data_IF_541131857322
#
_entry.id   IF_541131857322
#
_cell.length_a   1.000
_cell.length_b   1.000
_cell.length_c   1.000
_cell.angle_alpha   90.00
_cell.angle_beta   90.00
_cell.angle_gamma   90.00
#
_symmetry.space_group_name_H-M   'P 1'
#
loop_
_entity.id
_entity.type
_entity.pdbx_description
1 polymer ?
#
# COMPACT_ATOMS: atom_id res chain seq x y z
N UNK A 1 -20.25 6.75 -32.68
CA UNK A 1 -19.59 7.19 -33.60
C UNK A 1 -18.08 7.50 -33.24
N UNK A 2 -17.25 6.67 -33.07
CA UNK A 2 -15.52 7.45 -32.29
C UNK A 2 -14.63 7.22 -33.49
N UNK A 3 -14.19 8.29 -33.79
CA UNK A 3 -13.21 8.79 -34.85
C UNK A 3 -11.85 7.99 -34.63
N UNK A 4 -10.78 7.12 -35.07
CA UNK A 4 -9.47 6.95 -34.61
C UNK A 4 -8.58 7.57 -35.83
N UNK A 5 -8.21 8.60 -35.20
CA UNK A 5 -7.04 9.28 -36.22
C UNK A 5 -5.76 8.63 -35.86
N UNK A 6 -5.62 8.04 -36.95
CA UNK A 6 -4.51 7.90 -37.32
C UNK A 6 -3.43 8.56 -37.69
N UNK A 7 -2.41 9.29 -36.89
CA UNK A 7 -1.53 10.15 -36.98
C UNK A 7 -0.16 9.24 -37.53
N UNK A 8 0.34 9.28 -38.91
CA UNK A 8 1.45 8.46 -39.44
C UNK A 8 2.32 9.93 -39.80
N UNK A 9 3.34 10.18 -37.99
CA UNK A 9 4.40 10.71 -38.73
C UNK A 9 5.29 9.95 -39.61
N UNK A 10 5.88 10.35 -40.84
CA UNK A 10 6.84 9.69 -41.49
C UNK A 10 8.18 10.88 -41.29
N UNK A 11 8.85 10.72 -40.67
CA UNK A 11 10.43 11.40 -40.75
C UNK A 11 11.21 10.45 -41.80
N UNK A 12 11.14 11.13 -42.47
CA UNK A 12 12.53 10.92 -43.68
C UNK A 12 13.85 11.50 -43.41
N UNK A 13 14.81 10.75 -42.25
CA UNK A 13 16.14 11.11 -42.36
C UNK A 13 17.02 10.44 -43.26
N UNK A 14 17.34 11.98 -43.82
CA UNK A 14 18.56 12.49 -44.68
C UNK A 14 19.67 11.78 -44.28
N UNK A 15 20.55 10.75 -45.22
CA UNK A 15 21.57 10.05 -44.66
C UNK A 15 23.01 11.28 -44.25
N UNK A 16 23.31 11.34 -43.47
CA UNK A 16 24.78 12.07 -43.45
C UNK A 16 26.15 10.97 -42.01
N UNK A 17 26.49 10.10 -42.98
CA UNK A 17 27.73 9.49 -42.83
C UNK A 17 28.28 9.86 -41.41
N UNK A 18 28.42 9.18 -40.17
CA UNK A 18 29.36 9.40 -38.79
C UNK A 18 29.34 7.93 -38.58
N UNK A 19 30.33 7.09 -39.30
CA UNK A 19 30.79 5.60 -38.50
C UNK A 19 31.17 5.76 -36.64
N UNK A 20 29.86 5.60 -36.03
CA UNK A 20 29.90 5.70 -34.93
C UNK A 20 30.17 4.37 -34.46
N UNK A 21 30.86 3.90 -34.14
CA UNK A 21 31.01 2.28 -34.03
C UNK A 21 30.01 1.62 -32.80
N UNK A 22 29.04 1.55 -33.72
CA UNK A 22 27.87 0.55 -32.22
C UNK A 22 28.19 -0.72 -32.12
N UNK A 23 29.16 -0.59 -30.69
CA UNK A 23 29.31 -2.27 -29.98
C UNK A 23 27.88 -2.64 -29.90
N UNK A 24 27.80 -3.27 -30.65
CA UNK A 24 26.31 -4.68 -30.38
C UNK A 24 26.64 -5.34 -29.38
N UNK A 25 26.44 -4.39 -28.37
CA UNK A 25 26.24 -5.37 -26.79
C UNK A 25 25.11 -7.09 -27.43
N UNK A 26 25.84 -7.69 -27.84
CA UNK A 26 24.42 -8.92 -28.26
C UNK A 26 23.88 -9.31 -26.56
N UNK A 27 22.51 -8.61 -26.46
CA UNK A 27 22.28 -9.50 -25.17
C UNK A 27 22.00 -10.77 -25.62
N UNK A 28 22.95 -11.47 -24.37
CA UNK A 28 23.13 -12.96 -24.29
C UNK A 28 21.35 -13.05 -23.63
N UNK A 29 20.08 -13.24 -25.02
CA UNK A 29 19.24 -13.87 -24.43
C UNK A 29 19.28 -15.72 -23.60
N UNK A 30 19.58 -15.75 -22.65
CA UNK A 30 19.13 -16.99 -22.22
C UNK A 30 18.20 -17.33 -22.59
N UNK A 31 18.76 -18.89 -22.81
CA UNK A 31 17.29 -19.54 -23.69
C UNK A 31 16.14 -19.73 -22.47
N UNK A 32 15.04 -18.78 -22.37
CA UNK A 32 14.48 -19.22 -21.17
C UNK A 32 13.31 -20.41 -21.88
N UNK A 33 14.03 -21.89 -20.98
CA UNK A 33 13.25 -22.71 -21.11
C UNK A 33 12.25 -22.41 -19.99
N UNK A 34 11.07 -21.87 -21.27
CA UNK A 34 9.90 -21.49 -20.82
C UNK A 34 8.69 -22.94 -20.92
N UNK A 35 8.02 -22.53 -19.48
CA UNK A 35 6.90 -23.19 -20.00
C UNK A 35 5.68 -23.18 -20.92
N UNK A 36 5.60 -21.69 -21.40
CA UNK A 36 4.84 -21.45 -22.99
C UNK A 36 5.24 -21.42 -24.05
N UNK A 37 4.76 -21.63 -25.08
CA UNK A 37 5.32 -21.48 -26.51
C UNK A 37 5.34 -20.09 -26.94
N UNK A 38 6.49 -20.11 -27.69
CA UNK A 38 6.92 -18.56 -28.29
C UNK A 38 5.66 -17.60 -28.35
N UNK A 39 5.19 -17.89 -29.15
CA UNK A 39 3.30 -17.40 -29.65
C UNK A 39 2.72 -17.08 -28.44
N UNK A 40 2.60 -17.61 -27.46
CA UNK A 40 2.17 -17.34 -26.55
C UNK A 40 2.55 -16.01 -25.94
N UNK A 41 3.92 -16.35 -25.21
CA UNK A 41 4.94 -14.97 -24.85
C UNK A 41 4.93 -13.86 -25.65
N UNK A 42 5.12 -14.38 -27.39
CA UNK A 42 4.44 -12.86 -28.08
C UNK A 42 3.44 -12.04 -27.73
N UNK A 43 2.14 -12.92 -27.41
CA UNK A 43 0.97 -12.42 -27.27
C UNK A 43 0.90 -11.92 -25.93
N UNK A 44 1.35 -12.07 -24.61
CA UNK A 44 1.36 -11.83 -23.99
C UNK A 44 2.04 -9.93 -23.69
N UNK A 45 3.79 -10.35 -23.93
CA UNK A 45 4.26 -9.27 -24.65
C UNK A 45 3.76 -7.75 -24.89
N UNK A 46 2.68 -8.32 -25.63
CA UNK A 46 2.02 -7.12 -26.51
C UNK A 46 0.91 -6.62 -25.99
N UNK A 47 0.63 -7.33 -24.58
CA UNK A 47 -0.68 -6.76 -24.31
C UNK A 47 -0.37 -6.25 -22.95
N UNK A 48 0.98 -6.66 -22.52
CA UNK A 48 0.78 -6.14 -21.38
C UNK A 48 1.15 -4.47 -20.93
N UNK A 49 0.53 -3.69 -20.39
CA UNK A 49 0.44 -2.15 -20.05
C UNK A 49 0.80 -2.16 -18.58
N UNK A 50 2.20 -1.38 -18.36
CA UNK A 50 2.53 -0.68 -17.36
C UNK A 50 1.63 0.20 -16.85
N UNK A 51 1.02 1.20 -17.54
CA UNK A 51 0.20 2.22 -17.48
C UNK A 51 -1.49 1.76 -16.71
N UNK A 52 -1.92 0.72 -16.96
CA UNK A 52 -2.99 -0.14 -16.89
C UNK A 52 -2.63 -0.62 -15.39
N UNK A 53 -1.18 -1.72 -15.22
CA UNK A 53 -1.30 -1.65 -13.68
C UNK A 53 -0.54 -0.65 -12.81
N UNK A 54 -0.14 0.46 -13.09
CA UNK A 54 0.18 1.54 -12.32
C UNK A 54 -1.59 2.35 -11.93
N UNK A 55 -2.40 2.23 -12.87
CA UNK A 55 -3.73 2.49 -12.45
C UNK A 55 -4.48 1.74 -11.58
N UNK A 56 -3.91 0.39 -11.70
CA UNK A 56 -5.05 -0.51 -10.62
C UNK A 56 -4.09 -0.56 -9.37
N UNK A 57 -2.63 -0.03 -9.74
CA UNK A 57 -1.92 -0.21 -8.12
C UNK A 57 -2.83 1.16 -7.41
N UNK A 58 -2.83 2.71 -8.11
CA UNK A 58 -3.55 3.96 -7.16
C UNK A 58 -4.68 3.59 -6.87
N UNK A 59 -5.66 2.96 -7.82
CA UNK A 59 -6.71 2.78 -7.13
C UNK A 59 -6.37 1.76 -5.95
N UNK A 60 -5.44 0.55 -5.36
CA UNK A 60 -5.75 -0.23 -4.14
C UNK A 60 -5.50 0.39 -3.23
N UNK A 61 -4.03 1.48 -3.46
CA UNK A 61 -3.40 1.83 -2.40
C UNK A 61 -3.87 3.23 -1.64
N UNK A 62 -5.26 3.36 -2.37
CA UNK A 62 -5.79 4.38 -1.33
C UNK A 62 -6.65 4.38 -0.36
N UNK A 63 -6.56 2.66 0.03
CA UNK A 63 -7.52 2.15 1.41
C UNK A 63 -6.19 1.29 2.60
N UNK A 64 -6.71 2.07 3.62
CA UNK A 64 -5.98 0.94 4.67
C UNK A 64 -6.18 -0.51 4.95
N UNK A 65 -5.68 -1.05 4.27
CA UNK A 65 -6.03 -2.73 4.12
C UNK A 65 -5.78 -3.40 5.42
N UNK A 66 -5.79 -2.92 6.36
CA UNK A 66 -5.92 -3.64 7.67
C UNK A 66 -6.51 -4.97 7.81
N UNK A 67 -6.14 -6.27 8.71
CA UNK A 67 -6.91 -7.58 8.62
C UNK A 67 -7.96 -7.18 9.18
N UNK A 68 -9.03 -7.73 8.04
CA UNK A 68 -10.44 -7.23 8.18
C UNK A 68 -11.45 -6.45 8.59
N UNK A 69 -10.79 -5.00 7.99
CA UNK A 69 -11.10 -3.70 8.40
C UNK A 69 -12.32 -3.96 6.70
N UNK A 70 -12.56 -2.72 7.24
CA UNK A 70 -13.35 -1.89 5.31
C UNK A 70 -12.22 -1.91 4.33
N UNK A 71 -11.53 -1.08 4.99
CA UNK A 71 -10.67 -0.56 4.37
C UNK A 71 -9.71 -2.36 3.04
N UNK A 72 -9.38 -3.20 3.83
CA UNK A 72 -9.16 -4.77 2.87
C UNK A 72 -10.58 -4.97 2.35
N UNK A 73 -11.68 -5.07 2.77
CA UNK A 73 -12.91 -5.54 1.85
C UNK A 73 -13.34 -4.46 0.75
N UNK A 74 -12.88 -2.90 0.92
CA UNK A 74 -13.48 -2.21 -0.35
C UNK A 74 -12.18 -2.53 -1.55
N UNK A 75 -11.28 -2.92 -1.05
CA UNK A 75 -9.87 -3.07 -2.12
C UNK A 75 -10.15 -4.44 -3.05
N UNK A 76 -10.38 -5.51 -1.84
CA UNK A 76 -11.09 -6.47 -2.41
C UNK A 76 -12.26 -6.40 -4.22
N UNK A 77 -13.35 -5.34 -3.20
CA UNK A 77 -14.11 -5.06 -4.04
C UNK A 77 -13.54 -4.51 -5.52
N UNK A 78 -12.91 -3.51 -5.61
CA UNK A 78 -12.63 -2.94 -6.42
C UNK A 78 -11.36 -4.03 -7.16
N UNK A 79 -10.82 -5.18 -6.95
CA UNK A 79 -10.47 -6.08 -7.44
C UNK A 79 -11.21 -6.93 -8.11
N UNK A 80 -12.53 -6.83 -7.51
CA UNK A 80 -13.03 -8.03 -8.25
C UNK A 80 -13.89 -7.21 -9.45
N UNK A 81 -14.03 -5.87 -9.35
CA UNK A 81 -14.64 -5.17 -10.49
C UNK A 81 -14.04 -4.76 -11.77
N UNK A 82 -12.46 -4.88 -11.46
CA UNK A 82 -10.69 -4.76 -12.54
C UNK A 82 -11.42 -6.27 -12.93
N UNK A 83 -11.30 -7.48 -12.22
CA UNK A 83 -11.02 -9.01 -12.23
C UNK A 83 -12.21 -8.72 -13.56
N UNK A 84 -13.69 -8.64 -13.52
CA UNK A 84 -14.69 -8.85 -14.02
C UNK A 84 -14.31 -7.82 -15.17
N UNK A 85 -14.10 -6.63 -15.30
CA UNK A 85 -13.88 -5.78 -16.31
C UNK A 85 -12.86 -6.29 -17.49
N UNK A 86 -11.59 -7.35 -17.06
CA UNK A 86 -11.25 -7.43 -17.64
C UNK A 86 -11.26 -9.26 -18.18
N UNK A 87 -12.49 -9.58 -18.04
CA UNK A 87 -13.48 -10.67 -19.22
C UNK A 87 -12.85 -11.91 -17.93
N UNK A 88 -12.86 -11.87 -16.96
CA UNK A 88 -12.82 -13.11 -15.81
C UNK A 88 -14.12 -13.53 -15.11
N UNK A 89 -15.06 -14.71 -15.16
CA UNK A 89 -15.75 -15.30 -15.42
C UNK A 89 -16.09 -15.85 -14.08
N UNK A 90 -15.67 -16.28 -12.94
CA UNK A 90 -15.40 -16.66 -11.83
C UNK A 90 -14.71 -15.99 -10.98
N UNK A 91 -14.98 -14.91 -10.57
CA UNK A 91 -14.71 -13.75 -9.44
C UNK A 91 -16.07 -14.30 -8.39
N UNK A 92 -14.99 -14.35 -7.01
CA UNK A 92 -15.80 -14.72 -5.78
C UNK A 92 -14.58 -13.52 -5.07
N UNK A 93 -15.67 -13.09 -3.66
CA UNK A 93 -14.96 -12.40 -2.86
C UNK A 93 -15.20 -13.49 -1.89
N UNK A 94 -14.93 -14.39 -1.26
CA UNK A 94 -14.69 -15.45 0.25
C UNK A 94 -14.92 -14.25 1.36
N UNK A 95 -15.30 -14.46 2.51
CA UNK A 95 -15.90 -14.10 3.89
C UNK A 95 -15.93 -14.98 4.94
N UNK A 96 -14.65 -14.92 5.58
CA UNK A 96 -14.49 -15.44 6.70
C UNK A 96 -14.45 -14.55 8.76
N UNK A 97 -15.18 -15.27 8.98
CA UNK A 97 -15.36 -14.26 10.44
C UNK A 97 -13.98 -13.70 10.98
N UNK A 98 -13.84 -12.80 11.61
CA UNK A 98 -12.72 -12.25 12.34
C UNK A 98 -13.00 -11.54 13.43
N UNK A 99 -13.91 -12.77 14.19
CA UNK A 99 -14.17 -12.51 16.13
C UNK A 99 -13.28 -12.86 17.01
N UNK A 100 -11.71 -12.80 16.48
CA UNK A 100 -10.61 -12.86 17.92
C UNK A 100 -11.02 -14.38 18.36
N UNK A 101 -11.44 -15.53 18.06
CA UNK A 101 -11.67 -16.59 18.09
C UNK A 101 -11.65 -17.91 17.43
N UNK A 102 -11.76 -18.02 16.70
CA UNK A 102 -11.67 -18.81 15.39
C UNK A 102 -10.15 -18.92 14.78
N UNK A 103 -9.65 -20.11 14.94
CA UNK A 103 -8.48 -20.59 14.38
C UNK A 103 -8.45 -20.78 13.13
N UNK A 104 -7.55 -20.51 12.08
CA UNK A 104 -7.36 -20.50 10.46
C UNK A 104 -6.08 -20.81 10.74
N UNK A 105 -5.75 -22.28 10.62
CA UNK A 105 -4.64 -23.60 10.48
C UNK A 105 -3.31 -22.74 11.75
N UNK A 106 -3.02 -22.31 12.03
CA UNK A 106 -1.96 -22.03 13.27
C UNK A 106 -2.33 -20.38 13.97
N UNK A 107 -2.79 -19.64 12.93
CA UNK A 107 -3.61 -18.26 13.33
C UNK A 107 -4.96 -18.01 13.84
N UNK A 108 -4.48 -17.18 15.13
CA UNK A 108 -6.32 -16.95 15.51
C UNK A 108 -6.34 -15.87 14.79
N UNK A 109 -7.59 -15.95 14.38
CA UNK A 109 -8.69 -14.92 13.53
C UNK A 109 -8.45 -13.67 14.66
N UNK A 110 -7.83 -12.47 14.17
CA UNK A 110 -7.76 -10.61 14.88
C UNK A 110 -9.53 -10.31 15.16
N UNK A 111 -9.69 -9.67 15.87
CA UNK A 111 -11.36 -9.02 15.80
C UNK A 111 -10.85 -7.94 14.66
N UNK A 112 -11.81 -8.00 13.98
CA UNK A 112 -12.19 -6.59 12.93
C UNK A 112 -12.19 -5.35 13.94
N UNK A 113 -10.95 -4.53 13.28
CA UNK A 113 -10.70 -3.14 13.56
C UNK A 113 -10.66 -2.18 12.71
N UNK A 114 -11.78 -0.98 12.59
CA UNK A 114 -11.60 -0.05 11.96
C UNK A 114 -12.22 1.48 12.68
N UNK A 115 -11.28 2.18 12.21
CA UNK A 115 -11.00 3.54 12.84
C UNK A 115 -12.19 4.69 12.24
N UNK A 116 -12.82 5.33 12.40
CA UNK A 116 -14.06 6.45 12.60
C UNK A 116 -12.95 7.94 12.24
N UNK A 117 -12.22 8.20 12.83
CA UNK A 117 -11.06 9.41 12.63
C UNK A 117 -10.58 9.44 13.94
N UNK A 118 -9.12 10.19 13.99
CA UNK A 118 -7.63 10.36 14.69
C UNK A 118 -7.38 11.33 14.36
N UNK A 119 -6.85 12.02 15.30
CA UNK A 119 -5.71 13.26 15.18
C UNK A 119 -4.58 13.26 16.24
N UNK A 120 -3.93 13.87 15.91
CA UNK A 120 -2.67 14.27 16.98
C UNK A 120 -2.19 15.61 16.58
N UNK A 121 -2.43 16.70 17.69
CA UNK A 121 -1.51 17.52 18.14
C UNK A 121 -0.68 18.15 19.23
N UNK A 122 0.17 19.03 18.86
CA UNK A 122 1.25 19.80 19.65
C UNK A 122 0.13 21.04 20.17
N UNK A 123 0.18 21.39 21.43
CA UNK A 123 -0.24 22.64 22.08
C UNK A 123 0.85 23.12 23.22
N UNK A 124 0.98 24.04 22.33
CA UNK A 124 2.06 25.27 22.93
C UNK A 124 1.49 26.61 23.09
N UNK A 125 1.91 27.43 24.34
CA UNK A 125 1.40 28.75 24.80
C UNK A 125 0.43 29.32 23.97
N UNK A 126 -0.96 28.43 24.18
CA UNK A 126 -1.71 28.78 23.21
C UNK A 126 -1.79 28.73 21.78
N UNK A 127 -1.18 28.05 21.21
CA UNK A 127 -0.61 27.77 19.87
C UNK A 127 -0.95 26.42 19.62
N UNK A 128 -1.58 25.66 18.40
CA UNK A 128 -1.95 24.32 18.03
C UNK A 128 -1.07 23.68 16.47
N UNK A 129 -0.62 23.15 16.82
CA UNK A 129 -0.08 22.33 15.41
C UNK A 129 -0.07 20.77 15.35
N UNK A 130 -0.58 20.85 14.01
CA UNK A 130 -0.87 19.28 13.60
C UNK A 130 0.17 18.81 13.38
N UNK A 131 0.24 17.51 14.30
CA UNK A 131 1.72 16.68 14.01
C UNK A 131 0.76 15.18 12.80
N UNK A 132 -0.18 14.61 13.59
CA UNK A 132 -0.61 13.39 11.92
C UNK A 132 -2.23 13.35 12.06
N UNK A 133 -2.72 13.28 11.09
CA UNK A 133 -4.30 12.97 10.46
C UNK A 133 -4.37 11.59 10.29
N UNK A 134 -5.48 11.08 10.76
CA UNK A 134 -5.85 9.98 10.40
C UNK A 134 -6.69 9.79 8.76
N UNK A 135 -7.36 11.01 8.60
CA UNK A 135 -8.15 11.41 7.01
C UNK A 135 -6.79 11.56 6.01
N UNK A 136 -5.73 12.15 6.53
CA UNK A 136 -4.64 12.64 5.24
C UNK A 136 -4.14 11.30 5.10
N UNK A 137 -3.44 10.65 6.19
CA UNK A 137 -2.57 9.43 5.98
C UNK A 137 -2.46 8.06 7.01
N UNK A 138 -3.92 7.47 7.12
CA UNK A 138 -4.34 6.19 7.75
C UNK A 138 -3.04 5.63 8.79
N UNK A 139 -2.08 5.25 7.89
CA UNK A 139 -1.08 4.38 8.04
C UNK A 139 -0.10 5.14 9.70
N UNK A 140 -0.45 5.91 9.62
CA UNK A 140 0.08 7.07 11.07
C UNK A 140 0.06 6.35 13.07
N UNK A 141 -1.49 5.67 12.29
CA UNK A 141 -2.53 5.65 13.85
C UNK A 141 -1.82 3.91 14.07
N UNK A 142 -1.50 3.52 15.56
CA UNK A 142 -1.26 2.49 15.88
C UNK A 142 -2.43 1.35 15.46
N UNK A 143 -2.09 0.60 15.15
CA UNK A 143 -2.93 -0.85 14.85
C UNK A 143 -3.34 -1.20 16.05
N UNK A 144 -4.99 -1.61 16.22
CA UNK A 144 -5.76 -2.09 17.10
C UNK A 144 -5.58 -1.56 18.03
N UNK A 145 -4.83 -0.11 18.01
CA UNK A 145 -5.15 1.00 19.52
C UNK A 145 -6.90 1.01 19.95
N UNK A 146 -6.98 1.74 21.27
CA UNK A 146 -8.27 1.92 21.91
C UNK A 146 -8.89 3.44 21.42
N UNK A 147 -9.78 3.68 21.98
CA UNK A 147 -10.65 5.01 21.85
C UNK A 147 -10.13 5.69 22.63
N UNK A 148 -9.71 7.26 22.48
CA UNK A 148 -9.12 7.94 23.38
C UNK A 148 -9.44 9.87 22.82
N UNK A 149 -9.27 10.62 23.29
CA UNK A 149 -9.99 11.89 23.95
C UNK A 149 -9.53 12.45 24.90
N UNK A 150 -7.88 12.50 24.73
CA UNK A 150 -6.83 13.11 25.93
C UNK A 150 -6.20 14.57 25.56
N UNK A 151 -5.81 15.29 26.63
CA UNK A 151 -5.10 16.36 26.55
C UNK A 151 -4.12 16.12 27.58
N UNK A 152 -2.83 15.94 27.19
CA UNK A 152 -2.11 15.72 28.76
C UNK A 152 -0.66 15.87 28.57
N UNK A 153 0.24 16.36 29.36
CA UNK A 153 1.71 16.72 29.32
C UNK A 153 2.16 15.40 28.63
N UNK A 154 3.35 15.51 28.32
CA UNK A 154 4.04 14.61 27.56
C UNK A 154 5.67 14.28 28.00
N UNK A 155 5.60 13.04 28.28
CA UNK A 155 6.92 12.35 28.95
C UNK A 155 7.79 11.63 27.86
N UNK A 156 9.28 11.84 27.15
CA UNK A 156 10.09 10.74 26.20
C UNK A 156 10.48 9.98 27.54
N UNK A 157 9.81 8.49 27.19
CA UNK A 157 10.84 7.27 27.50
C UNK A 157 12.08 7.15 27.29
N UNK A 158 12.18 7.39 25.61
CA UNK A 158 13.20 6.91 24.86
C UNK A 158 12.29 5.40 24.31
N UNK A 159 13.09 4.26 24.24
CA UNK A 159 12.65 3.00 23.75
C UNK A 159 11.57 2.68 24.58
N UNK A 160 11.12 2.50 25.42
CA UNK A 160 9.94 2.24 26.58
C UNK A 160 9.89 0.57 26.45
N UNK A 161 10.95 0.01 26.11
CA UNK A 161 10.66 -1.76 26.24
C UNK A 161 11.23 -2.47 27.46
N UNK A 162 11.58 -1.57 28.62
CA UNK A 162 11.90 -2.21 29.92
C UNK A 162 11.79 -0.96 30.96
N UNK A 163 11.88 -1.53 32.24
CA UNK A 163 11.43 -0.80 32.83
C UNK A 163 12.34 0.68 33.44
N UNK A 164 13.55 0.42 32.83
CA UNK A 164 14.72 1.07 33.42
C UNK A 164 14.38 2.08 32.42
N UNK A 165 13.62 2.11 31.20
CA UNK A 165 13.66 3.11 30.71
C UNK A 165 12.78 4.37 31.38
N UNK A 166 11.56 3.73 32.02
CA UNK A 166 10.15 4.78 33.03
C UNK A 166 10.96 4.96 34.40
N UNK A 167 12.34 4.92 34.32
CA UNK A 167 12.64 4.78 35.75
C UNK A 167 13.04 6.37 36.24
N UNK A 168 12.53 6.97 37.41
CA UNK A 168 12.82 8.39 37.53
C UNK A 168 11.71 9.29 36.97
N UNK A 169 10.95 8.71 36.20
CA UNK A 169 10.23 9.77 34.91
C UNK A 169 8.50 9.40 35.65
N UNK A 170 8.17 10.92 35.95
CA UNK A 170 6.96 10.83 36.29
C UNK A 170 5.14 10.82 35.02
N UNK A 171 5.50 9.55 35.20
CA UNK A 171 4.56 9.47 33.56
C UNK A 171 2.78 9.03 33.87
N UNK A 172 2.58 9.42 35.26
CA UNK A 172 1.14 9.19 35.75
C UNK A 172 0.55 10.32 35.29
N UNK A 173 -1.13 9.75 34.09
CA UNK A 173 -1.97 10.84 33.91
C UNK A 173 -0.70 11.54 32.76
N UNK A 174 0.11 11.40 31.78
CA UNK A 174 0.57 11.67 31.04
C UNK A 174 0.47 10.90 29.77
N UNK A 175 0.89 11.62 29.02
CA UNK A 175 1.02 10.85 27.24
C UNK A 175 2.75 10.10 27.53
N UNK A 176 2.87 9.58 26.97
CA UNK A 176 4.22 8.72 27.37
C UNK A 176 4.84 8.86 25.49
N UNK A 177 5.67 9.72 24.73
CA UNK A 177 6.48 9.45 23.86
C UNK A 177 7.55 8.46 23.90
N UNK A 178 7.33 7.33 23.22
CA UNK A 178 8.49 5.84 22.71
C UNK A 178 9.08 6.26 21.42
N UNK A 179 10.47 5.63 21.24
CA UNK A 179 10.91 5.35 19.85
C UNK A 179 10.21 3.70 19.31
N UNK A 180 10.39 3.23 20.23
CA UNK A 180 9.65 1.78 19.94
C UNK A 180 8.59 1.67 19.17
N UNK A 181 8.45 0.55 17.85
CA UNK A 181 6.79 0.55 17.23
C UNK A 181 5.95 -0.11 17.93
N UNK A 182 4.81 0.09 17.57
CA UNK A 182 3.45 -0.50 18.26
C UNK A 182 4.00 -1.86 18.48
N UNK A 183 3.46 -2.43 19.90
CA UNK A 183 3.43 -3.67 19.85
C UNK A 183 4.99 -4.38 20.09
N UNK A 184 5.67 -3.91 20.45
CA UNK A 184 7.39 -4.52 20.38
C UNK A 184 7.52 -4.65 22.29
#
# INVERSE_FOLDING_TARGET
MRSRANLRVCVALAACGLLVGFSVCAAVVAPASSLLPDKAIAALANEVSGDTAKKNLEGVVLFHRQRASQGFHSAAVLIAERARAYGLDDVQILRFPADGKIFYGTQRSRQAWDTESAELWELKAGKQVSIASYTAEPIVLAEDSESADVTAGLVDVGEGTKDADYAGKDVKGKIVLVSAGAGA
#
